data_IF_067261192159
#
_entry.id   IF_067261192159
#
_cell.length_a   1.000
_cell.length_b   1.000
_cell.length_c   1.000
_cell.angle_alpha   90.00
_cell.angle_beta   90.00
_cell.angle_gamma   90.00
#
_symmetry.space_group_name_H-M   'P 1'
#
loop_
_entity.id
_entity.type
_entity.pdbx_description
1 polymer ?
#
# COMPACT_ATOMS: atom_id res chain seq x y z
N UNK A 1 -19.80 75.07 -27.06
CA UNK A 1 -19.92 73.90 -27.59
C UNK A 1 -19.02 73.08 -27.22
N UNK A 2 -19.18 72.31 -26.04
CA UNK A 2 -18.18 71.15 -25.41
C UNK A 2 -18.37 70.19 -26.10
N UNK A 3 -17.59 69.30 -26.93
CA UNK A 3 -17.95 67.26 -27.47
C UNK A 3 -17.48 67.13 -26.05
N UNK A 4 -17.97 66.24 -25.87
CA UNK A 4 -17.15 65.35 -23.98
C UNK A 4 -16.89 63.91 -25.23
N UNK A 5 -16.06 63.42 -24.90
CA UNK A 5 -15.66 61.92 -25.53
C UNK A 5 -15.38 61.65 -24.49
N UNK A 6 -16.41 60.22 -24.93
CA UNK A 6 -16.76 58.84 -23.91
C UNK A 6 -15.48 58.07 -24.53
N UNK A 7 -14.27 57.79 -23.21
CA UNK A 7 -13.05 56.35 -23.23
C UNK A 7 -14.57 55.52 -22.42
N UNK A 8 -14.70 54.29 -24.04
CA UNK A 8 -14.50 53.11 -22.91
C UNK A 8 -13.68 51.92 -22.44
N UNK A 9 -13.59 52.26 -21.48
CA UNK A 9 -12.78 51.04 -20.72
C UNK A 9 -13.24 49.70 -21.01
N UNK A 10 -12.34 48.92 -21.65
CA UNK A 10 -12.42 47.42 -21.72
C UNK A 10 -11.56 46.48 -20.75
N UNK A 11 -12.53 46.30 -19.42
CA UNK A 11 -11.77 45.38 -18.13
C UNK A 11 -11.69 44.02 -18.81
N UNK A 12 -10.58 43.39 -19.21
CA UNK A 12 -10.23 42.23 -19.36
C UNK A 12 -10.61 41.53 -18.62
N UNK A 13 -11.48 40.31 -18.51
CA UNK A 13 -11.84 39.55 -17.65
C UNK A 13 -10.56 38.01 -17.92
N UNK A 14 -9.68 38.13 -16.86
CA UNK A 14 -8.27 37.14 -16.88
C UNK A 14 -9.40 35.62 -16.03
N UNK A 15 -9.97 34.99 -16.86
CA UNK A 15 -10.04 33.76 -16.12
C UNK A 15 -8.84 32.28 -16.11
N UNK A 16 -8.78 32.39 -14.78
CA UNK A 16 -7.56 31.59 -14.31
C UNK A 16 -8.42 29.89 -14.06
N UNK A 17 -7.74 29.58 -14.88
CA UNK A 17 -8.18 28.31 -15.16
C UNK A 17 -7.22 27.44 -14.00
N UNK A 18 -8.32 27.24 -12.57
CA UNK A 18 -7.51 26.29 -11.74
C UNK A 18 -7.43 24.76 -12.53
N UNK A 19 -6.37 24.15 -12.82
CA UNK A 19 -6.34 23.07 -13.40
C UNK A 19 -6.38 21.84 -12.02
N UNK A 20 -7.82 21.75 -11.07
CA UNK A 20 -7.53 20.58 -10.75
C UNK A 20 -6.72 19.51 -11.04
N UNK A 21 -5.80 19.43 -10.00
CA UNK A 21 -5.12 17.78 -9.86
C UNK A 21 -5.43 16.57 -9.15
N UNK A 22 -6.61 16.35 -9.74
CA UNK A 22 -7.26 15.10 -9.33
C UNK A 22 -6.05 14.32 -8.69
N UNK A 23 -6.01 13.63 -7.32
CA UNK A 23 -5.26 12.43 -7.38
C UNK A 23 -5.58 11.29 -7.83
N UNK A 24 -4.67 10.61 -8.58
CA UNK A 24 -5.05 9.21 -9.12
C UNK A 24 -5.12 8.74 -8.24
N UNK A 25 -6.34 7.79 -8.36
CA UNK A 25 -6.61 6.93 -7.41
C UNK A 25 -6.27 5.78 -7.35
N UNK A 26 -5.42 5.49 -6.39
CA UNK A 26 -5.09 3.44 -6.15
C UNK A 26 -5.57 2.63 -6.86
N UNK A 27 -4.84 2.03 -7.78
CA UNK A 27 -5.26 0.57 -8.36
C UNK A 27 -5.94 -0.14 -7.49
N UNK A 28 -7.05 -0.59 -7.58
CA UNK A 28 -8.03 -1.32 -6.90
C UNK A 28 -7.29 -2.30 -6.51
N UNK A 29 -6.95 -2.23 -4.95
CA UNK A 29 -6.32 -3.17 -4.24
C UNK A 29 -7.01 -4.88 -4.15
N UNK A 30 -6.80 -5.52 -4.24
CA UNK A 30 -7.60 -6.92 -3.77
C UNK A 30 -7.68 -6.64 -2.45
N UNK A 31 -9.10 -6.97 -1.75
CA UNK A 31 -9.80 -6.73 -0.65
C UNK A 31 -8.28 -5.78 0.74
N UNK A 32 -8.02 -4.99 0.96
CA UNK A 32 -7.33 -4.42 1.51
C UNK A 32 -5.85 -3.95 1.76
N UNK A 33 -5.43 -4.58 0.80
CA UNK A 33 -3.76 -4.76 0.32
C UNK A 33 -3.58 -3.55 -0.52
N UNK A 34 -2.59 -2.72 -0.56
CA UNK A 34 -1.58 -1.56 -1.17
C UNK A 34 -0.73 -2.22 -2.10
N UNK A 35 -0.68 -2.17 -3.33
CA UNK A 35 0.06 -3.05 -4.38
C UNK A 35 1.92 -1.65 -4.07
N UNK A 36 2.85 -2.03 -3.71
CA UNK A 36 4.02 -2.08 -3.15
C UNK A 36 4.81 -1.08 -4.45
N UNK A 37 4.82 0.46 -4.15
CA UNK A 37 6.18 1.14 -4.84
C UNK A 37 7.53 1.65 -3.64
N UNK A 38 8.09 1.70 -4.17
CA UNK A 38 9.62 2.13 -3.67
C UNK A 38 9.08 3.41 -2.66
N UNK A 39 9.13 3.22 -1.46
CA UNK A 39 9.14 4.27 -0.17
C UNK A 39 7.70 3.62 0.59
N UNK A 40 7.04 3.36 0.17
CA UNK A 40 5.53 2.57 0.63
C UNK A 40 5.50 2.25 1.73
N UNK A 41 6.36 1.10 2.25
CA UNK A 41 6.70 0.33 3.62
C UNK A 41 7.55 1.29 4.55
N UNK A 42 8.66 2.07 3.85
CA UNK A 42 9.33 2.95 4.84
C UNK A 42 9.01 4.03 5.66
N UNK A 43 8.21 4.39 4.37
CA UNK A 43 7.41 6.11 4.38
C UNK A 43 6.40 5.54 5.82
N UNK A 44 5.20 4.28 5.20
CA UNK A 44 4.58 3.97 6.59
C UNK A 44 5.46 3.85 7.59
N UNK A 45 6.27 2.95 7.77
CA UNK A 45 7.07 2.83 9.19
C UNK A 45 7.69 3.96 9.98
N UNK A 46 8.10 4.99 9.15
CA UNK A 46 8.27 6.26 9.72
C UNK A 46 7.24 7.26 10.35
N UNK A 47 6.05 6.75 9.87
CA UNK A 47 4.90 7.32 10.21
C UNK A 47 4.52 6.68 11.43
N UNK A 48 5.15 5.55 12.49
CA UNK A 48 4.85 4.54 13.18
C UNK A 48 3.63 4.10 13.09
N UNK A 49 3.42 3.63 11.67
CA UNK A 49 2.42 2.39 11.39
C UNK A 49 3.03 0.84 11.66
N UNK A 50 2.12 0.17 11.59
CA UNK A 50 3.01 -1.41 11.43
C UNK A 50 2.34 -1.97 10.19
N UNK A 51 3.28 -2.66 9.60
CA UNK A 51 3.34 -2.86 8.34
C UNK A 51 2.84 -4.94 8.24
N UNK A 52 2.18 -4.87 7.77
CA UNK A 52 1.73 -6.58 6.89
C UNK A 52 2.52 -6.45 5.68
N UNK A 53 3.52 -7.25 5.37
CA UNK A 53 3.90 -7.32 3.74
C UNK A 53 3.88 -8.63 3.65
N UNK A 54 3.14 -8.84 2.05
CA UNK A 54 3.45 -9.97 1.45
C UNK A 54 3.86 -10.34 0.23
N UNK A 55 4.80 -11.05 0.40
CA UNK A 55 5.87 -10.84 -1.35
C UNK A 55 5.27 -12.16 -1.98
N UNK A 56 4.44 -12.08 -3.07
CA UNK A 56 3.70 -12.47 -3.78
C UNK A 56 3.48 -12.51 -5.07
N UNK A 57 3.46 -13.73 -5.61
CA UNK A 57 3.48 -13.71 -7.38
C UNK A 57 2.05 -13.79 -7.75
N UNK A 58 1.69 -13.49 -9.42
CA UNK A 58 0.65 -13.84 -9.55
C UNK A 58 -0.04 -15.49 -10.03
N UNK A 59 0.95 -16.04 -10.18
CA UNK A 59 1.16 -17.60 -10.70
C UNK A 59 1.16 -18.79 -9.63
N UNK A 60 1.58 -17.91 -8.74
CA UNK A 60 2.35 -18.78 -7.12
C UNK A 60 0.59 -19.59 -6.42
N UNK A 61 0.62 -20.79 -6.91
CA UNK A 61 -0.23 -21.39 -5.88
C UNK A 61 -0.20 -21.93 -4.20
N UNK A 62 1.05 -21.52 -3.80
CA UNK A 62 1.18 -20.59 -2.54
C UNK A 62 0.97 -19.55 -2.20
N UNK A 63 1.04 -18.44 -2.82
CA UNK A 63 0.55 -17.49 -2.58
C UNK A 63 -0.90 -17.20 -2.45
N UNK A 64 -1.57 -18.02 -3.40
CA UNK A 64 -3.28 -17.93 -3.50
C UNK A 64 -3.40 -18.30 -2.74
N UNK A 65 -2.87 -19.50 -1.69
CA UNK A 65 -3.74 -20.22 -0.57
C UNK A 65 -3.40 -19.73 0.80
N UNK A 66 -2.06 -18.94 1.14
CA UNK A 66 -2.21 -17.65 1.82
C UNK A 66 -3.12 -16.56 1.54
N UNK A 67 -3.11 -15.97 0.60
CA UNK A 67 -3.78 -14.98 0.16
C UNK A 67 -5.88 -15.55 0.70
N UNK A 68 -5.82 -16.37 0.38
CA UNK A 68 -7.55 -17.05 0.62
C UNK A 68 -7.70 -17.05 2.39
N UNK A 69 -6.69 -17.29 3.19
CA UNK A 69 -6.66 -17.31 4.40
C UNK A 69 -6.45 -15.87 5.19
N UNK A 70 -5.36 -15.32 4.65
CA UNK A 70 -5.26 -13.52 5.17
C UNK A 70 -6.97 -13.14 4.65
N UNK A 71 -7.55 -13.30 3.83
CA UNK A 71 -8.35 -12.72 3.19
C UNK A 71 -9.84 -12.75 4.15
N UNK A 72 -9.91 -14.52 4.41
CA UNK A 72 -11.15 -14.36 5.60
C UNK A 72 -10.86 -14.72 6.97
N UNK A 73 -9.35 -14.15 7.62
CA UNK A 73 -9.03 -13.81 8.61
C UNK A 73 -9.45 -12.17 8.76
N UNK A 74 -9.12 -11.11 7.45
CA UNK A 74 -9.30 -9.94 7.59
C UNK A 74 -10.89 -9.59 7.82
N UNK A 75 -11.91 -10.87 7.37
CA UNK A 75 -13.35 -10.55 7.06
C UNK A 75 -14.08 -10.96 8.38
N UNK A 76 -13.68 -11.92 9.22
CA UNK A 76 -13.84 -12.23 10.55
C UNK A 76 -13.23 -11.44 11.70
N UNK A 77 -12.09 -10.57 11.22
CA UNK A 77 -11.68 -9.66 12.16
C UNK A 77 -11.10 -8.13 11.90
N UNK A 78 -12.18 -7.36 11.29
CA UNK A 78 -11.79 -6.14 11.27
C UNK A 78 -10.54 -5.11 11.99
N UNK A 79 -10.26 -6.11 13.13
CA UNK A 79 -8.81 -5.13 13.57
C UNK A 79 -7.78 -5.07 13.17
N UNK A 80 -7.64 -6.11 12.00
CA UNK A 80 -5.98 -6.56 11.53
C UNK A 80 -5.85 -5.49 10.72
N UNK A 81 -6.88 -4.81 9.62
CA UNK A 81 -7.07 -3.82 8.99
C UNK A 81 -6.93 -2.45 9.58
N UNK A 82 -7.33 -2.60 10.67
CA UNK A 82 -7.34 -1.07 11.42
C UNK A 82 -6.06 -1.44 11.93
N UNK A 83 -4.94 -2.14 11.97
CA UNK A 83 -4.17 -1.91 13.33
C UNK A 83 -3.32 -1.88 12.09
N UNK A 84 -3.12 -2.56 10.82
CA UNK A 84 -1.68 -2.54 10.14
C UNK A 84 -2.14 -1.63 8.76
N UNK A 85 -0.94 -1.70 7.95
CA UNK A 85 -1.21 -1.57 6.68
C UNK A 85 -0.67 -2.46 5.63
N UNK A 86 -1.16 -2.92 5.04
CA UNK A 86 -1.21 -4.67 4.27
C UNK A 86 -0.39 -3.90 2.88
N UNK A 87 0.77 -4.27 2.74
CA UNK A 87 1.22 -4.29 1.51
C UNK A 87 1.81 -5.31 0.89
N UNK A 88 1.33 -5.79 -0.63
CA UNK A 88 1.59 -6.77 -1.56
C UNK A 88 3.02 -6.77 -2.17
N UNK A 89 3.81 -6.74 -2.02
CA UNK A 89 5.39 -6.96 -3.04
C UNK A 89 5.50 -7.93 -4.16
N UNK A 90 5.35 -7.30 -5.50
CA UNK A 90 4.97 -8.49 -6.67
C UNK A 90 6.60 -8.97 -6.94
N UNK A 91 6.81 -10.29 -6.44
CA UNK A 91 7.73 -11.07 -6.77
C UNK A 91 8.73 -11.03 -7.98
N UNK A 92 8.07 -10.33 -9.40
CA UNK A 92 8.54 -10.83 -10.76
C UNK A 92 9.53 -9.44 -10.49
N UNK A 93 8.61 -8.54 -9.83
CA UNK A 93 9.26 -7.00 -10.45
C UNK A 93 10.10 -6.44 -9.03
N UNK A 94 10.13 -7.25 -7.93
CA UNK A 94 10.84 -6.71 -7.08
C UNK A 94 11.53 -7.78 -5.83
N UNK A 95 11.61 -8.99 -6.63
CA UNK A 95 12.24 -10.24 -5.96
C UNK A 95 13.49 -10.11 -5.62
N UNK A 96 14.47 -9.51 -6.72
CA UNK A 96 15.85 -8.96 -7.11
C UNK A 96 16.28 -7.42 -6.57
N UNK A 97 15.16 -7.16 -5.45
CA UNK A 97 15.26 -5.04 -5.29
C UNK A 97 15.65 -5.88 -4.06
N UNK A 98 16.47 -3.84 -3.66
CA UNK A 98 16.17 -3.88 -2.13
C UNK A 98 15.61 -4.28 -1.04
N UNK A 99 13.99 -4.27 -1.05
CA UNK A 99 12.92 -4.71 -0.32
C UNK A 99 12.65 -5.64 -0.28
N UNK A 100 13.51 -7.27 -0.90
CA UNK A 100 13.30 -8.19 -0.90
C UNK A 100 15.04 -8.53 -0.43
N UNK A 101 15.67 -8.36 -0.87
CA UNK A 101 17.95 -8.43 -0.75
C UNK A 101 17.67 -7.83 0.64
N UNK A 102 17.49 -6.83 1.45
CA UNK A 102 18.24 -5.92 2.36
C UNK A 102 17.22 -6.74 4.00
N UNK A 103 15.70 -7.45 3.52
CA UNK A 103 15.46 -8.03 4.42
C UNK A 103 15.84 -9.42 3.85
N UNK A 104 16.43 -9.84 3.43
CA UNK A 104 16.79 -11.52 3.36
C UNK A 104 15.95 -12.07 2.69
N UNK A 105 14.70 -11.89 2.40
CA UNK A 105 13.42 -12.37 1.59
C UNK A 105 13.86 -13.89 0.76
N UNK A 106 13.43 -14.85 1.31
CA UNK A 106 14.60 -16.07 0.51
C UNK A 106 13.66 -15.96 -0.62
N UNK A 107 12.04 -16.07 -0.79
CA UNK A 107 11.60 -16.76 -2.08
C UNK A 107 10.15 -15.64 -2.13
N UNK A 108 9.31 -15.92 -3.19
CA UNK A 108 8.35 -15.69 -2.41
C UNK A 108 7.37 -16.48 -1.59
N UNK A 109 6.11 -15.72 -1.62
CA UNK A 109 5.28 -16.78 -0.30
C UNK A 109 5.71 -16.06 0.95
N UNK A 110 6.37 -15.20 1.25
CA UNK A 110 7.06 -15.14 2.72
C UNK A 110 6.27 -13.96 2.57
N UNK A 111 5.52 -13.99 4.15
CA UNK A 111 4.78 -12.94 5.10
C UNK A 111 5.82 -12.07 6.14
N UNK A 112 5.57 -10.83 6.25
CA UNK A 112 6.33 -10.09 7.68
C UNK A 112 5.18 -9.41 8.27
N UNK A 113 5.30 -9.17 9.49
CA UNK A 113 4.61 -7.96 10.53
C UNK A 113 5.72 -7.58 10.43
N UNK A 114 6.20 -5.90 10.07
CA UNK A 114 7.19 -4.73 10.83
C UNK A 114 6.58 -3.67 11.61
N UNK A 115 7.20 -3.16 12.43
CA UNK A 115 7.20 -2.55 13.50
C UNK A 115 8.44 -1.00 13.59
N UNK A 116 8.64 0.03 13.22
CA UNK A 116 9.72 0.43 13.42
C UNK A 116 10.64 0.31 12.75
N UNK A 117 11.75 -0.52 13.63
CA UNK A 117 12.93 -1.06 13.04
C UNK A 117 12.90 -2.50 13.08
N UNK A 118 11.87 -3.11 13.72
CA UNK A 118 11.75 -4.05 14.02
C UNK A 118 10.63 -5.11 13.13
N UNK A 119 11.44 -6.52 12.79
CA UNK A 119 10.93 -7.51 12.54
C UNK A 119 10.03 -8.78 13.55
N UNK A 120 8.08 -8.31 13.42
CA UNK A 120 8.00 -9.13 14.68
C UNK A 120 7.47 -10.36 14.13
N UNK A 121 7.63 -10.57 13.61
CA UNK A 121 7.70 -12.08 13.07
C UNK A 121 7.62 -12.32 11.69
N UNK A 122 8.16 -13.46 10.63
CA UNK A 122 7.76 -14.26 9.46
C UNK A 122 7.23 -15.61 9.52
N UNK A 123 6.74 -15.84 7.54
CA UNK A 123 6.36 -16.68 7.67
C UNK A 123 6.94 -17.32 5.88
N UNK A 124 7.54 -18.40 5.91
CA UNK A 124 8.40 -18.86 4.85
C UNK A 124 7.28 -19.91 4.23
N UNK A 125 6.87 -19.55 3.02
CA UNK A 125 5.80 -20.90 2.56
C UNK A 125 4.71 -21.25 3.47
N UNK A 126 4.40 -21.05 4.60
CA UNK A 126 3.09 -21.55 5.73
C UNK A 126 1.93 -20.84 5.05
N UNK A 127 0.93 -22.17 4.86
CA UNK A 127 -0.29 -21.56 4.72
C UNK A 127 -1.53 -22.01 5.90
N UNK A 128 -0.73 -22.68 7.05
CA UNK A 128 -2.01 -22.87 8.08
C UNK A 128 -2.70 -21.58 8.93
N UNK A 129 -3.84 -21.75 8.69
CA UNK A 129 -4.60 -20.48 9.44
C UNK A 129 -3.96 -20.11 10.43
N UNK A 130 -4.16 -21.11 11.58
CA UNK A 130 -3.94 -20.62 12.98
C UNK A 130 -1.90 -20.08 13.15
N UNK A 131 -1.11 -20.56 11.88
CA UNK A 131 0.43 -19.77 11.99
C UNK A 131 0.03 -18.31 11.13
N UNK A 132 -0.87 -18.18 10.03
CA UNK A 132 -0.92 -16.46 9.79
C UNK A 132 -1.49 -16.01 10.62
N UNK A 133 -2.32 -16.15 11.49
CA UNK A 133 -3.73 -15.73 12.52
C UNK A 133 -2.45 -15.24 13.85
N UNK A 134 -1.39 -16.09 13.83
CA UNK A 134 -0.45 -15.99 14.78
C UNK A 134 0.31 -14.75 14.48
N UNK A 135 0.42 -14.85 12.56
CA UNK A 135 1.35 -13.86 12.55
C UNK A 135 1.12 -12.32 12.61
N UNK A 136 -0.69 -12.05 12.30
CA UNK A 136 -1.54 -11.13 12.08
C UNK A 136 -1.63 -10.72 14.03
N UNK A 137 -1.82 -11.71 14.49
CA UNK A 137 -1.26 -11.23 15.84
C UNK A 137 -0.88 -10.21 16.27
N UNK A 138 0.42 -10.29 15.81
CA UNK A 138 2.05 -9.74 16.32
C UNK A 138 1.55 -8.20 16.16
N UNK A 139 0.74 -7.89 14.76
CA UNK A 139 0.59 -6.40 14.47
C UNK A 139 -0.77 -5.81 15.55
N UNK A 140 -1.33 -6.62 16.51
CA UNK A 140 -1.81 -5.68 17.40
C UNK A 140 -1.39 -5.53 18.54
#
# INVERSE_FOLDING_TARGET
MRKRTFVAGMASLAVLSAAAFLPASPARAAAGFVDYAPGVIEDALAQGKTVFVDYSATWCTTCKAQERVISRLLETNPAYAKAMLFVRVDWDDYGDQPVARDRNIPRRSTLLVLRGRQELGRIVAGTAEEEIKALLDKGL
#
